data_IF_843130932348
#
_entry.id   IF_843130932348
#
_cell.length_a   1.000
_cell.length_b   1.000
_cell.length_c   1.000
_cell.angle_alpha   90.00
_cell.angle_beta   90.00
_cell.angle_gamma   90.00
#
_symmetry.space_group_name_H-M   'P 1'
#
loop_
_entity.id
_entity.type
_entity.pdbx_description
1 polymer ?
#
# COMPACT_ATOMS: atom_id res chain seq x y z
N UNK A 1 -14.68 6.78 -25.12
CA UNK A 1 -14.65 7.02 -23.35
C UNK A 1 -14.94 8.15 -22.68
N UNK A 2 -16.04 9.00 -22.51
CA UNK A 2 -16.04 10.50 -21.49
C UNK A 2 -15.06 10.89 -20.43
N UNK A 3 -13.57 10.37 -20.35
CA UNK A 3 -12.72 10.77 -19.08
C UNK A 3 -12.98 11.90 -18.61
N UNK A 4 -13.95 12.60 -18.69
CA UNK A 4 -14.44 13.67 -17.57
C UNK A 4 -15.22 13.40 -16.18
N UNK A 5 -15.41 12.44 -16.72
CA UNK A 5 -16.47 11.79 -15.83
C UNK A 5 -15.62 10.58 -14.79
N UNK A 6 -14.46 11.03 -14.95
CA UNK A 6 -13.38 10.02 -14.26
C UNK A 6 -12.64 10.76 -13.04
N UNK A 7 -12.30 10.22 -12.03
CA UNK A 7 -11.54 11.05 -10.97
C UNK A 7 -10.37 10.90 -11.51
N UNK A 8 -9.62 9.57 -12.14
CA UNK A 8 -8.61 9.49 -12.95
C UNK A 8 -9.06 8.12 -13.63
N UNK A 9 -8.66 8.56 -15.28
CA UNK A 9 -8.26 7.50 -16.34
C UNK A 9 -6.83 6.48 -15.65
N UNK A 10 -5.95 7.22 -15.25
CA UNK A 10 -4.55 6.71 -14.91
C UNK A 10 -4.67 5.69 -14.41
N UNK A 11 -4.72 4.38 -14.79
CA UNK A 11 -4.79 3.75 -13.73
C UNK A 11 -4.47 2.42 -14.36
N UNK A 12 -2.97 1.37 -13.38
CA UNK A 12 -2.16 0.27 -14.30
C UNK A 12 -2.05 -0.18 -12.58
N UNK A 13 -2.17 -1.67 -13.22
CA UNK A 13 -1.96 -2.66 -12.60
C UNK A 13 -0.39 -3.76 -13.19
N UNK A 14 0.18 -3.83 -11.95
CA UNK A 14 1.83 -4.42 -12.51
C UNK A 14 1.81 -5.94 -11.66
N UNK A 15 0.90 -5.79 -10.74
CA UNK A 15 0.78 -7.32 -9.92
C UNK A 15 -0.69 -8.12 -9.63
N UNK A 16 -1.61 -9.17 -9.98
CA UNK A 16 -2.53 -9.53 -9.27
C UNK A 16 -2.18 -10.32 -7.95
N UNK A 17 -3.27 -10.07 -7.05
CA UNK A 17 -3.24 -11.35 -6.02
C UNK A 17 -2.47 -10.83 -5.04
N UNK A 18 -2.63 -11.51 -3.98
CA UNK A 18 -1.65 -11.28 -2.58
C UNK A 18 -0.84 -12.58 -1.87
N UNK A 19 0.34 -12.41 -1.17
CA UNK A 19 0.75 -13.58 -0.96
C UNK A 19 0.30 -14.08 0.69
N UNK A 20 -0.22 -12.96 0.97
CA UNK A 20 -0.67 -12.87 2.55
C UNK A 20 -2.18 -13.72 2.65
N UNK A 21 -2.22 -14.58 3.93
CA UNK A 21 -3.49 -15.29 4.17
C UNK A 21 -4.26 -15.20 5.32
N UNK A 22 -4.51 -12.99 5.47
CA UNK A 22 -5.41 -12.31 6.46
C UNK A 22 -6.66 -12.65 6.50
N UNK A 23 -6.85 -13.57 7.43
CA UNK A 23 -8.49 -14.20 8.07
C UNK A 23 -9.47 -13.10 6.99
N UNK A 24 -9.60 -12.27 7.43
CA UNK A 24 -10.77 -11.32 7.09
C UNK A 24 -10.66 -11.07 5.56
N UNK A 25 -9.38 -11.32 4.65
CA UNK A 25 -9.43 -10.84 3.21
C UNK A 25 -10.42 -11.76 2.58
N UNK A 26 -10.53 -11.52 1.45
CA UNK A 26 -11.14 -11.91 0.12
C UNK A 26 -10.47 -12.77 -0.80
N UNK A 27 -9.04 -11.39 -1.19
CA UNK A 27 -8.35 -11.56 -2.03
C UNK A 27 -7.94 -13.20 -2.83
N UNK A 28 -7.32 -14.08 -0.94
CA UNK A 28 -6.57 -15.19 -1.79
C UNK A 28 -7.77 -16.47 -2.68
N UNK A 29 -8.84 -15.73 -1.90
CA UNK A 29 -10.63 -16.65 -2.42
C UNK A 29 -10.57 -16.05 -3.82
N UNK A 30 -10.95 -14.82 -4.35
CA UNK A 30 -10.93 -14.18 -5.57
C UNK A 30 -9.72 -14.45 -6.70
N UNK A 31 -8.78 -13.82 -6.22
CA UNK A 31 -7.62 -13.82 -7.15
C UNK A 31 -6.72 -15.30 -7.44
N UNK A 32 -7.12 -16.07 -6.13
CA UNK A 32 -5.52 -17.22 -6.31
C UNK A 32 -4.17 -16.44 -5.96
N UNK A 33 -3.18 -17.09 -7.13
CA UNK A 33 -2.48 -17.23 -6.96
C UNK A 33 -1.52 -15.94 -7.05
N UNK A 34 -0.88 -14.83 -6.84
CA UNK A 34 -0.09 -13.76 -7.01
C UNK A 34 0.28 -14.25 -8.56
N UNK A 35 0.41 -12.89 -9.27
CA UNK A 35 1.03 -12.74 -10.76
C UNK A 35 1.76 -11.88 -10.72
N UNK A 36 2.61 -11.72 -11.55
CA UNK A 36 3.08 -10.02 -11.76
C UNK A 36 3.15 -10.03 -13.81
N UNK A 37 3.25 -8.82 -13.91
CA UNK A 37 3.43 -8.46 -15.32
C UNK A 37 4.28 -8.43 -15.54
N UNK A 38 5.45 -8.49 -17.26
CA UNK A 38 6.32 -8.55 -17.43
C UNK A 38 6.91 -6.73 -16.87
N UNK A 39 7.73 -6.01 -16.50
CA UNK A 39 7.91 -4.74 -15.93
C UNK A 39 8.15 -4.10 -17.43
N UNK A 40 8.67 -4.48 -18.40
CA UNK A 40 8.41 -3.80 -19.59
C UNK A 40 7.05 -3.11 -20.16
N UNK A 41 6.09 -3.98 -19.73
CA UNK A 41 4.79 -3.85 -20.48
C UNK A 41 3.99 -2.72 -19.55
N UNK A 42 4.47 -2.94 -17.91
CA UNK A 42 4.20 -2.09 -17.50
C UNK A 42 4.47 -0.64 -17.66
N UNK A 43 5.54 -0.58 -17.66
CA UNK A 43 5.91 0.86 -18.14
C UNK A 43 5.54 1.05 -19.31
N UNK A 44 5.60 0.47 -20.57
CA UNK A 44 4.81 0.29 -21.82
C UNK A 44 3.66 0.68 -21.55
N UNK A 45 2.42 0.68 -20.90
CA UNK A 45 1.28 0.86 -20.67
C UNK A 45 1.34 2.67 -19.87
N UNK A 46 2.25 2.69 -18.83
CA UNK A 46 2.45 4.33 -18.17
C UNK A 46 3.02 5.03 -19.52
N UNK A 47 3.92 4.73 -20.18
CA UNK A 47 4.39 6.28 -21.35
C UNK A 47 3.42 5.92 -21.92
N UNK A 48 2.42 5.17 -22.62
CA UNK A 48 1.25 5.20 -23.46
C UNK A 48 0.20 5.99 -23.11
N UNK A 49 0.12 5.91 -21.67
CA UNK A 49 -0.92 6.96 -20.75
C UNK A 49 -0.42 8.11 -21.27
N UNK A 50 0.40 8.98 -21.45
CA UNK A 50 1.24 10.34 -21.38
C UNK A 50 0.99 10.81 -20.13
N UNK A 51 0.57 10.91 -18.93
CA UNK A 51 0.16 11.28 -17.66
C UNK A 51 1.45 11.72 -17.20
N UNK A 52 0.51 12.51 -16.17
CA UNK A 52 2.08 12.86 -15.10
C UNK A 52 1.89 12.04 -13.98
N UNK A 53 1.02 11.70 -13.50
CA UNK A 53 0.45 10.89 -12.44
C UNK A 53 -0.28 9.67 -12.85
N UNK A 54 -0.13 8.44 -12.33
CA UNK A 54 -0.60 7.36 -12.09
C UNK A 54 -1.41 6.36 -11.07
N UNK A 55 -1.94 5.74 -10.94
CA UNK A 55 -2.06 4.74 -9.61
C UNK A 55 -2.36 3.54 -9.91
N UNK A 56 -1.76 2.91 -9.17
CA UNK A 56 -1.86 1.21 -9.10
C UNK A 56 -2.70 0.36 -8.88
N UNK A 57 -3.26 0.37 -8.80
CA UNK A 57 -5.10 -0.98 -8.56
C UNK A 57 -4.27 -2.05 -8.06
N UNK A 58 -3.10 -2.01 -7.84
CA UNK A 58 -2.37 -3.38 -6.92
C UNK A 58 -2.57 -3.82 -5.54
N UNK A 59 -3.24 -5.14 -5.11
CA UNK A 59 -3.75 -5.50 -4.15
C UNK A 59 -2.47 -5.05 -3.08
N UNK A 60 -1.24 -5.48 -3.57
CA UNK A 60 -0.36 -5.40 -2.46
C UNK A 60 1.10 -5.14 -3.51
N UNK A 61 1.22 -4.44 -4.08
CA UNK A 61 2.63 -3.97 -5.02
C UNK A 61 3.92 -4.52 -4.72
N UNK A 62 4.18 -4.58 -3.25
CA UNK A 62 5.46 -4.93 -2.82
C UNK A 62 5.11 -6.37 -2.32
N UNK A 63 4.42 -7.13 -2.75
CA UNK A 63 4.18 -8.44 -2.63
C UNK A 63 5.47 -9.57 -2.76
N UNK A 64 6.25 -9.36 -3.61
CA UNK A 64 7.58 -9.69 -3.94
C UNK A 64 8.54 -8.13 -3.85
N UNK A 65 9.18 -8.20 -3.48
CA UNK A 65 10.32 -7.33 -2.49
C UNK A 65 11.00 -6.82 -4.14
N UNK A 66 11.45 -7.86 -4.67
CA UNK A 66 12.36 -7.64 -5.59
C UNK A 66 11.61 -7.15 -6.86
N UNK A 67 11.04 -8.08 -6.98
CA UNK A 67 10.32 -7.15 -8.28
C UNK A 67 9.63 -5.96 -8.21
N UNK A 68 9.37 -5.43 -7.10
CA UNK A 68 8.78 -3.85 -6.94
C UNK A 68 9.94 -3.28 -6.54
N UNK A 69 11.24 -3.70 -6.61
CA UNK A 69 12.22 -2.56 -6.96
C UNK A 69 12.84 -2.47 -7.95
N UNK A 70 12.88 -3.16 -8.47
CA UNK A 70 12.92 -3.39 -9.94
C UNK A 70 12.45 -2.74 -11.00
N UNK A 71 10.97 -2.85 -10.61
CA UNK A 71 9.92 -2.08 -10.97
C UNK A 71 9.95 -0.41 -10.76
N UNK A 72 10.55 -0.46 -9.38
CA UNK A 72 10.33 1.22 -9.19
C UNK A 72 11.72 1.69 -10.04
N UNK A 73 13.10 1.27 -9.96
CA UNK A 73 14.06 1.00 -10.85
C UNK A 73 13.78 1.92 -12.50
N UNK A 74 12.87 1.46 -12.76
CA UNK A 74 12.66 1.08 -14.45
C UNK A 74 11.20 2.73 -14.88
N UNK A 75 10.81 2.81 -13.16
CA UNK A 75 9.68 4.10 -13.12
C UNK A 75 10.45 5.69 -12.82
N UNK A 76 12.08 5.13 -12.05
CA UNK A 76 12.70 6.60 -11.84
C UNK A 76 12.69 7.79 -12.79
N UNK A 77 13.42 7.16 -14.35
CA UNK A 77 13.30 7.82 -15.41
C UNK A 77 12.07 8.57 -16.66
N UNK A 78 10.83 8.00 -15.78
CA UNK A 78 9.70 8.55 -16.15
C UNK A 78 9.35 9.82 -15.51
N UNK A 79 9.87 9.99 -14.38
CA UNK A 79 9.40 11.77 -13.40
C UNK A 79 7.89 11.47 -13.78
N UNK A 80 7.38 10.33 -13.06
CA UNK A 80 5.85 10.53 -13.21
C UNK A 80 5.50 10.88 -11.95
N UNK A 81 4.20 11.17 -10.75
CA UNK A 81 3.93 10.61 -10.00
C UNK A 81 3.32 9.46 -9.73
N UNK A 82 2.86 8.96 -8.47
CA UNK A 82 2.11 7.44 -8.46
C UNK A 82 1.89 7.37 -7.26
N UNK A 83 0.60 6.16 -6.98
CA UNK A 83 0.22 6.27 -5.47
C UNK A 83 -0.46 4.58 -5.74
N UNK A 84 -0.57 3.83 -4.58
CA UNK A 84 -0.87 2.62 -5.28
C UNK A 84 -1.31 1.84 -3.53
N UNK A 85 -1.00 1.06 -3.37
CA UNK A 85 -1.71 -0.08 -1.78
C UNK A 85 0.10 -0.88 -1.67
N UNK A 86 0.20 -0.85 -0.39
CA UNK A 86 1.10 -1.74 0.01
C UNK A 86 0.65 -2.49 1.08
N UNK A 87 1.91 -2.68 1.69
CA UNK A 87 1.86 -3.86 3.29
C UNK A 87 2.63 -2.68 4.15
N UNK A 88 2.41 -3.04 5.54
CA UNK A 88 3.54 -2.52 6.35
C UNK A 88 5.16 -2.22 6.11
N UNK A 89 5.21 -3.77 5.64
CA UNK A 89 6.69 -3.98 4.93
C UNK A 89 7.43 -3.16 4.56
N UNK A 90 7.00 -2.23 3.73
CA UNK A 90 7.53 -1.14 2.71
C UNK A 90 8.73 -0.54 3.54
N UNK A 91 7.94 -0.25 5.27
CA UNK A 91 8.73 0.86 5.74
C UNK A 91 10.23 -0.18 6.65
N UNK A 92 9.98 -1.90 6.35
CA UNK A 92 11.13 -2.25 6.88
C UNK A 92 12.55 -2.63 6.11
N UNK A 93 12.44 -2.21 4.61
CA UNK A 93 13.30 -2.46 3.78
C UNK A 93 13.45 -1.10 3.16
N UNK A 94 14.91 -0.96 3.36
CA UNK A 94 15.16 0.88 3.48
C UNK A 94 15.42 1.31 1.83
N UNK A 95 16.50 0.04 1.60
CA UNK A 95 15.89 0.17 0.25
C UNK A 95 15.02 0.22 -0.95
N UNK A 96 13.89 -0.44 -0.68
CA UNK A 96 12.80 -0.66 -1.63
C UNK A 96 11.97 1.04 -0.75
N UNK A 97 11.94 1.51 -0.10
CA UNK A 97 11.58 2.85 0.59
C UNK A 97 12.11 3.83 0.16
N UNK A 98 12.93 3.77 0.07
CA UNK A 98 14.28 4.64 -1.27
C UNK A 98 13.64 5.05 -2.51
N UNK A 99 13.87 3.40 -2.95
CA UNK A 99 13.49 3.47 -4.31
C UNK A 99 12.05 3.79 -4.91
N UNK A 100 10.95 3.60 -4.23
CA UNK A 100 9.59 3.65 -3.94
C UNK A 100 9.56 5.43 -4.25
N UNK A 101 9.96 5.93 -2.99
CA UNK A 101 10.54 7.74 -3.18
C UNK A 101 11.01 7.96 -3.89
N UNK A 102 11.94 7.85 -4.74
CA UNK A 102 12.82 7.89 -5.76
C UNK A 102 12.13 7.60 -7.14
N UNK A 103 11.21 6.83 -7.43
CA UNK A 103 10.02 6.90 -8.35
C UNK A 103 8.80 7.64 -8.76
N UNK A 104 9.08 8.52 -7.49
CA UNK A 104 7.99 9.04 -7.29
C UNK A 104 6.36 8.94 -6.94
N UNK A 105 6.71 8.06 -5.97
CA UNK A 105 5.56 7.40 -5.03
C UNK A 105 5.44 8.66 -4.17
N UNK A 106 3.76 8.97 -4.20
CA UNK A 106 3.42 10.38 -3.43
C UNK A 106 2.40 10.07 -2.52
N UNK A 107 1.51 8.57 -2.85
CA UNK A 107 0.56 7.96 -1.36
C UNK A 107 0.29 6.90 -1.34
N UNK A 108 0.24 6.45 -0.40
CA UNK A 108 0.06 4.71 -0.24
C UNK A 108 -0.76 4.14 0.78
N UNK A 109 -1.82 3.43 0.08
CA UNK A 109 -2.52 2.91 1.20
C UNK A 109 -2.04 2.02 1.67
N UNK A 110 -2.21 1.76 3.08
CA UNK A 110 -1.25 1.28 3.83
C UNK A 110 -2.36 0.23 4.96
N UNK A 111 -2.57 -0.99 5.16
CA UNK A 111 -3.12 -1.26 6.19
C UNK A 111 -2.77 -1.78 7.27
N UNK A 112 -3.33 -1.07 8.42
CA UNK A 112 -3.20 -0.72 9.73
C UNK A 112 -3.96 -2.18 10.43
N UNK A 113 -5.09 -2.25 9.98
CA UNK A 113 -5.98 -3.34 10.28
C UNK A 113 -6.26 -2.87 12.06
N UNK A 114 -5.63 -2.82 12.72
CA UNK A 114 -6.29 -2.50 14.16
C UNK A 114 -4.81 -1.58 15.07
N UNK A 115 -5.31 -0.96 16.34
CA UNK A 115 -3.96 -0.60 16.98
C UNK A 115 -4.07 -1.42 18.42
N UNK A 116 -4.84 -2.54 18.27
CA UNK A 116 -5.14 -3.83 19.19
C UNK A 116 -3.99 -4.61 18.78
N UNK A 117 -3.12 -5.07 19.74
CA UNK A 117 -2.11 -6.52 19.48
C UNK A 117 -3.28 -7.96 19.41
N UNK A 118 -4.34 -7.80 20.36
CA UNK A 118 -5.21 -9.15 20.40
C UNK A 118 -5.94 -9.64 19.44
N UNK A 119 -6.70 -8.18 18.72
CA UNK A 119 -7.09 -8.27 17.42
C UNK A 119 -6.49 -8.69 16.57
N UNK A 120 -5.38 -8.05 16.02
CA UNK A 120 -4.11 -8.08 15.30
C UNK A 120 -3.62 -9.50 15.09
N UNK A 121 -3.74 -10.04 16.63
CA UNK A 121 -3.23 -11.68 16.26
C UNK A 121 -4.87 -12.33 15.71
N UNK A 122 -5.31 -11.64 16.02
CA UNK A 122 -6.78 -12.46 15.25
C UNK A 122 -6.68 -12.48 13.91
N UNK A 123 -5.86 -11.44 13.01
CA UNK A 123 -6.02 -11.23 11.49
C UNK A 123 -5.13 -11.87 11.25
N UNK A 124 -4.70 -12.58 11.41
CA UNK A 124 -3.38 -13.71 10.94
C UNK A 124 -2.45 -12.42 9.90
N UNK A 125 -2.37 -11.45 10.78
CA UNK A 125 -1.30 -10.73 9.82
C UNK A 125 -0.02 -10.32 10.41
N UNK A 126 0.69 -11.23 10.82
CA UNK A 126 1.78 -11.64 11.78
C UNK A 126 3.22 -10.80 11.51
N UNK A 127 3.06 -9.77 10.37
CA UNK A 127 4.33 -9.26 9.73
C UNK A 127 4.30 -7.70 10.41
N UNK A 128 2.61 -7.80 11.15
CA UNK A 128 2.60 -5.93 11.78
C UNK A 128 2.70 -6.32 13.66
N UNK A 129 3.27 -7.50 13.64
CA UNK A 129 2.94 -8.27 15.36
C UNK A 129 4.54 -7.25 16.21
N UNK A 130 5.36 -7.25 15.03
CA UNK A 130 6.40 -6.48 16.35
C UNK A 130 6.87 -5.05 15.82
N UNK A 131 6.39 -4.77 14.94
CA UNK A 131 6.32 -3.06 14.57
C UNK A 131 5.91 -2.10 15.52
N UNK A 132 6.13 -1.10 15.84
CA UNK A 132 5.65 0.14 15.77
C UNK A 132 5.31 1.23 14.84
N UNK A 133 4.00 1.11 14.75
CA UNK A 133 3.25 1.78 13.91
C UNK A 133 3.57 3.61 13.68
N UNK A 134 3.72 4.06 14.36
CA UNK A 134 4.27 5.30 14.73
C UNK A 134 5.75 5.29 13.99
N UNK A 135 6.61 4.55 14.16
CA UNK A 135 7.82 4.47 13.26
C UNK A 135 7.54 3.87 11.90
N UNK A 136 6.90 3.02 11.40
CA UNK A 136 6.14 3.12 10.05
C UNK A 136 6.01 4.13 9.35
N UNK A 137 4.77 5.36 10.59
CA UNK A 137 4.62 6.53 9.18
C UNK A 137 5.37 7.42 9.44
N UNK A 138 6.18 7.06 10.62
CA UNK A 138 7.06 8.47 10.45
C UNK A 138 8.30 7.88 9.40
N UNK A 139 8.96 7.01 9.47
CA UNK A 139 9.65 6.81 7.95
C UNK A 139 9.08 6.86 6.20
N UNK A 140 7.53 6.43 6.65
CA UNK A 140 6.58 6.97 5.45
C UNK A 140 7.17 8.27 5.16
N UNK A 141 6.69 8.95 6.02
CA UNK A 141 6.66 10.46 5.88
C UNK A 141 7.83 11.36 5.69
N UNK A 142 9.14 10.36 6.22
CA UNK A 142 10.67 10.66 5.86
C UNK A 142 10.64 10.88 4.57
N UNK A 143 10.37 9.86 4.08
CA UNK A 143 10.52 9.30 2.41
C UNK A 143 9.15 10.64 1.63
N UNK A 144 8.79 11.68 1.98
CA UNK A 144 7.55 12.07 1.61
C UNK A 144 6.31 11.40 0.65
N UNK A 145 6.14 10.39 1.10
CA UNK A 145 4.75 9.59 0.58
C UNK A 145 4.20 9.63 1.99
N UNK A 146 2.77 10.37 1.39
CA UNK A 146 1.54 10.14 2.29
C UNK A 146 0.59 9.01 2.69
N UNK A 147 0.08 9.04 3.66
CA UNK A 147 -0.76 7.68 4.09
C UNK A 147 -1.95 7.73 3.88
N UNK A 148 -2.53 6.91 3.24
CA UNK A 148 -4.01 6.51 3.73
C UNK A 148 -4.03 5.21 4.72
N UNK A 149 -4.54 5.53 5.70
CA UNK A 149 -4.51 4.37 6.40
C UNK A 149 -5.72 3.43 6.61
N UNK A 150 -5.83 1.81 6.00
CA UNK A 150 -7.00 1.12 6.56
C UNK A 150 -7.23 0.69 7.96
N UNK A 151 -8.47 0.49 8.55
CA UNK A 151 -8.35 -0.13 9.81
C UNK A 151 -9.73 -0.69 9.62
N UNK A 152 -9.75 -1.72 10.42
CA UNK A 152 -10.76 -3.09 10.21
C UNK A 152 -11.79 -2.93 11.94
N UNK A 153 -12.72 -2.94 12.01
CA UNK A 153 -13.62 -2.85 13.15
C UNK A 153 -14.54 -4.03 13.31
N UNK A 154 -14.80 -5.06 14.67
CA UNK A 154 -15.92 -5.98 14.72
C UNK A 154 -14.80 -7.06 14.77
N UNK A 155 -13.64 -7.02 15.07
CA UNK A 155 -12.60 -8.59 15.57
C UNK A 155 -13.16 -8.81 17.07
N UNK A 156 -13.07 -10.09 17.00
CA UNK A 156 -13.94 -10.60 18.68
C UNK A 156 -13.46 -10.09 19.98
N UNK A 157 -11.59 -9.43 20.10
CA UNK A 157 -11.26 -8.49 21.02
C UNK A 157 -11.69 -7.44 21.00
N UNK A 158 -12.23 -6.51 19.76
CA UNK A 158 -12.74 -5.04 20.13
C UNK A 158 -13.45 -4.64 20.93
N UNK A 159 -13.73 -3.77 21.90
CA UNK A 159 -14.33 -3.01 22.46
C UNK A 159 -14.83 -1.81 22.10
N UNK A 160 -15.64 -1.17 22.55
CA UNK A 160 -16.21 0.12 22.07
C UNK A 160 -15.21 1.38 21.95
N UNK A 161 -14.19 0.87 23.13
CA UNK A 161 -13.18 1.84 22.87
C UNK A 161 -11.91 2.11 21.36
N UNK A 162 -11.81 0.98 20.78
CA UNK A 162 -11.12 1.09 19.90
C UNK A 162 -11.61 1.91 18.94
N UNK A 163 -12.58 2.47 18.38
CA UNK A 163 -13.20 3.67 17.48
C UNK A 163 -12.27 4.88 18.09
N UNK A 164 -12.20 5.45 19.43
CA UNK A 164 -11.16 6.29 19.96
C UNK A 164 -9.83 6.17 19.72
N UNK A 165 -9.20 4.93 19.92
CA UNK A 165 -7.77 4.82 19.98
C UNK A 165 -7.67 4.70 18.30
N UNK A 166 -8.28 4.07 17.40
CA UNK A 166 -7.83 4.49 16.37
C UNK A 166 -8.07 6.02 15.78
N UNK A 167 -8.96 6.67 16.48
CA UNK A 167 -9.04 7.96 15.77
C UNK A 167 -7.71 8.93 16.56
N UNK A 168 -7.44 9.23 17.85
CA UNK A 168 -6.22 9.16 18.05
C UNK A 168 -4.90 9.08 17.41
N UNK A 169 -5.01 7.84 17.53
CA UNK A 169 -3.25 7.17 16.38
C UNK A 169 -3.47 8.00 15.33
N UNK A 170 -4.47 7.86 14.35
CA UNK A 170 -4.23 8.75 12.95
C UNK A 170 -4.07 10.20 13.03
N UNK A 171 -4.62 10.84 14.20
CA UNK A 171 -4.52 12.09 14.37
C UNK A 171 -2.88 12.87 14.93
N UNK A 172 -2.49 11.86 15.76
CA UNK A 172 -1.16 12.16 16.38
C UNK A 172 -0.41 11.52 15.36
N UNK A 173 -0.25 10.81 14.79
CA UNK A 173 0.73 10.00 13.90
C UNK A 173 0.57 10.97 12.55
N UNK A 174 -0.36 11.70 12.34
CA UNK A 174 -0.64 12.41 10.93
C UNK A 174 -0.93 11.31 9.88
N UNK A 175 -1.31 10.95 10.18
CA UNK A 175 -2.44 10.21 8.68
C UNK A 175 -3.48 10.93 7.88
N UNK A 176 -3.15 11.09 6.63
CA UNK A 176 -3.48 11.44 6.05
C UNK A 176 -4.98 11.68 6.09
N UNK A 177 -5.41 10.17 5.45
CA UNK A 177 -6.54 9.98 5.48
C UNK A 177 -7.02 8.24 6.59
N UNK A 178 -7.71 8.17 7.32
CA UNK A 178 -7.84 7.16 8.08
C UNK A 178 -8.92 6.30 7.67
#
# INVERSE_FOLDING_TARGET
LDLSKYFTPNTVEATRGCIHHCRFCVVPSAWGRPRQKPIREVVGDIESMNAPSVIFLDLNLIADEEYAKNLFRELIPLKISWAGLATTKIAWDDELLRLAAASGCRGLLVGFETVSLESLAESAKKFNTHQSYELIVQKLHDAGIAIMGTFVFGFDADNRDIFARVAEFAVRTKIALP
#
